data_IF_324004959037
#
_entry.id   IF_324004959037
#
_cell.length_a   1.000
_cell.length_b   1.000
_cell.length_c   1.000
_cell.angle_alpha   90.00
_cell.angle_beta   90.00
_cell.angle_gamma   90.00
#
_symmetry.space_group_name_H-M   'P 1'
#
loop_
_entity.id
_entity.type
_entity.pdbx_description
1 polymer ?
#
# COMPACT_ATOMS: atom_id res chain seq x y z
N UNK A 1 -50.38 29.77 -32.09
CA UNK A 1 -49.82 28.66 -32.74
C UNK A 1 -48.01 29.29 -32.20
N UNK A 2 -47.62 30.33 -31.47
CA UNK A 2 -46.15 30.71 -31.50
C UNK A 2 -45.87 29.91 -30.03
N UNK A 3 -46.74 30.03 -29.26
CA UNK A 3 -46.20 29.98 -27.34
C UNK A 3 -46.06 27.92 -27.15
N UNK A 4 -46.65 27.48 -28.09
CA UNK A 4 -46.45 25.52 -28.35
C UNK A 4 -45.54 25.27 -28.50
N UNK A 5 -44.78 25.86 -29.28
CA UNK A 5 -43.26 25.62 -30.12
C UNK A 5 -42.41 25.91 -29.05
N UNK A 6 -42.31 27.28 -28.18
CA UNK A 6 -41.63 27.75 -27.18
C UNK A 6 -41.32 26.48 -25.88
N UNK A 7 -43.00 26.33 -25.60
CA UNK A 7 -42.65 25.02 -24.18
C UNK A 7 -41.93 24.03 -24.47
N UNK A 8 -41.96 23.73 -26.01
CA UNK A 8 -41.66 22.35 -26.01
C UNK A 8 -40.09 22.38 -26.57
N UNK A 9 -39.36 23.69 -26.85
CA UNK A 9 -37.71 23.60 -26.67
C UNK A 9 -37.36 23.79 -25.42
N UNK A 10 -37.76 24.53 -24.88
CA UNK A 10 -37.35 24.87 -23.26
C UNK A 10 -37.68 23.17 -22.39
N UNK A 11 -38.69 22.65 -22.69
CA UNK A 11 -38.79 21.34 -22.04
C UNK A 11 -38.26 20.19 -22.47
N UNK A 12 -37.56 20.09 -23.57
CA UNK A 12 -36.53 18.73 -24.27
C UNK A 12 -34.97 20.11 -23.62
N UNK A 13 -34.67 21.22 -23.62
CA UNK A 13 -33.68 21.48 -22.91
C UNK A 13 -33.76 21.36 -21.63
N UNK A 14 -34.49 21.89 -20.96
CA UNK A 14 -34.24 20.84 -19.50
C UNK A 14 -33.93 19.77 -19.11
N UNK A 15 -34.94 18.95 -20.44
CA UNK A 15 -34.70 17.25 -19.99
C UNK A 15 -33.17 17.32 -20.40
N UNK A 16 -32.65 17.58 -20.96
CA UNK A 16 -31.57 17.12 -22.05
C UNK A 16 -30.33 17.78 -20.53
N UNK A 17 -30.34 18.76 -20.22
CA UNK A 17 -29.86 19.12 -19.12
C UNK A 17 -29.92 18.49 -17.54
N UNK A 18 -30.73 17.92 -17.74
CA UNK A 18 -31.06 16.47 -16.13
C UNK A 18 -29.98 15.06 -16.77
N UNK A 19 -30.09 14.99 -17.75
CA UNK A 19 -29.28 13.60 -18.80
C UNK A 19 -27.78 13.39 -18.00
N UNK A 20 -27.48 15.15 -18.63
CA UNK A 20 -25.80 15.72 -18.59
C UNK A 20 -25.22 15.71 -16.88
N UNK A 21 -26.29 15.01 -15.89
CA UNK A 21 -26.02 15.52 -14.24
C UNK A 21 -25.12 14.58 -14.22
N UNK A 22 -25.17 12.96 -14.34
CA UNK A 22 -24.25 11.70 -14.15
C UNK A 22 -23.31 11.70 -14.23
N UNK A 23 -22.46 12.43 -13.33
CA UNK A 23 -21.24 12.88 -13.23
C UNK A 23 -20.49 11.59 -11.82
N UNK A 24 -19.80 10.84 -12.29
CA UNK A 24 -19.39 9.42 -12.81
C UNK A 24 -17.78 9.96 -11.65
N UNK A 25 -18.02 9.92 -10.21
CA UNK A 25 -16.55 9.85 -10.16
C UNK A 25 -15.68 8.47 -10.29
N UNK A 26 -15.11 8.87 -11.67
CA UNK A 26 -14.16 7.61 -11.99
C UNK A 26 -12.88 7.72 -10.59
N UNK A 27 -12.67 6.76 -9.66
CA UNK A 27 -11.74 6.67 -9.25
C UNK A 27 -10.18 5.85 -10.10
N UNK A 28 -9.43 6.74 -10.10
CA UNK A 28 -8.12 6.72 -11.06
C UNK A 28 -7.53 5.97 -10.32
N UNK A 29 -7.34 4.28 -10.57
CA UNK A 29 -6.09 3.81 -9.86
C UNK A 29 -5.32 3.40 -10.52
N UNK A 30 -4.17 3.46 -10.48
CA UNK A 30 -2.74 3.44 -11.21
C UNK A 30 -1.98 1.79 -10.27
N UNK A 31 -1.17 1.32 -11.39
CA UNK A 31 -0.74 0.01 -11.60
C UNK A 31 0.83 0.66 -10.79
N UNK A 32 0.64 0.12 -9.41
CA UNK A 32 2.83 0.62 -8.81
C UNK A 32 3.16 -0.85 -8.62
N UNK A 33 4.21 -0.92 -9.10
CA UNK A 33 5.24 -2.28 -9.18
C UNK A 33 6.16 -1.61 -7.70
N UNK A 34 5.94 -2.53 -6.33
CA UNK A 34 6.95 -2.30 -5.65
C UNK A 34 8.21 -3.18 -5.67
N UNK A 35 9.00 -2.74 -5.96
CA UNK A 35 11.00 -3.47 -5.84
C UNK A 35 11.19 -3.37 -4.47
N UNK A 36 11.41 -4.76 -4.05
CA UNK A 36 11.86 -4.58 -2.23
C UNK A 36 13.34 -6.09 -2.28
N UNK A 37 13.70 -5.08 -1.18
CA UNK A 37 14.94 -6.03 -0.48
C UNK A 37 14.99 -6.33 0.84
N UNK A 38 15.09 -7.43 1.49
CA UNK A 38 14.79 -7.53 2.74
C UNK A 38 16.15 -8.11 2.71
N UNK A 39 17.23 -7.29 4.07
CA UNK A 39 18.60 -7.86 4.93
C UNK A 39 18.08 -8.13 6.19
N UNK A 40 18.68 -9.34 6.78
CA UNK A 40 19.18 -9.84 8.24
C UNK A 40 17.89 -10.83 8.42
N UNK A 41 16.87 -10.53 7.58
CA UNK A 41 15.72 -12.00 8.36
C UNK A 41 16.19 -12.85 8.51
N UNK A 42 15.99 -14.06 9.41
CA UNK A 42 15.41 -14.94 9.79
C UNK A 42 14.75 -15.62 10.47
N UNK A 43 13.69 -16.73 9.11
CA UNK A 43 12.17 -16.90 9.16
C UNK A 43 11.20 -15.71 8.61
N UNK A 44 10.21 -15.20 8.74
CA UNK A 44 9.02 -14.46 7.91
C UNK A 44 9.20 -13.16 8.52
N UNK A 45 8.72 -12.20 7.70
CA UNK A 45 7.50 -11.09 8.17
C UNK A 45 6.85 -10.74 7.38
N UNK A 46 5.54 -10.10 7.87
CA UNK A 46 4.14 -9.74 7.16
C UNK A 46 4.40 -8.44 7.32
N UNK A 47 4.23 -7.55 6.28
CA UNK A 47 4.28 -6.62 5.91
C UNK A 47 2.36 -6.56 5.83
N UNK A 48 1.81 -5.28 5.79
CA UNK A 48 0.88 -4.51 5.53
C UNK A 48 0.89 -3.49 4.69
N UNK A 49 0.37 -3.77 3.22
CA UNK A 49 0.06 -2.09 2.47
C UNK A 49 -0.97 -2.27 1.85
N UNK A 50 -1.45 -0.98 2.02
CA UNK A 50 -2.96 -0.65 1.92
C UNK A 50 -4.16 -1.51 1.90
N UNK A 51 -3.88 -2.33 2.85
CA UNK A 51 -4.62 -3.66 3.52
C UNK A 51 -4.51 -4.88 3.12
N UNK A 52 -3.48 -4.61 2.18
CA UNK A 52 -3.02 -6.04 1.23
C UNK A 52 -1.77 -6.49 2.17
N UNK A 53 -1.97 -7.75 2.60
CA UNK A 53 -0.46 -8.52 3.24
C UNK A 53 0.21 -9.39 2.56
N UNK A 54 1.79 -8.65 2.84
CA UNK A 54 2.72 -9.38 1.99
C UNK A 54 3.33 -10.02 3.05
N UNK A 55 3.25 -11.33 2.83
CA UNK A 55 4.53 -12.82 3.33
C UNK A 55 5.98 -12.64 2.64
N UNK A 56 6.88 -12.07 3.48
CA UNK A 56 8.43 -11.87 2.74
C UNK A 56 8.50 -13.52 4.12
N UNK A 57 10.03 -13.73 3.20
CA UNK A 57 10.92 -14.52 4.15
C UNK A 57 12.57 -14.50 3.50
N UNK A 58 13.60 -14.61 3.79
CA UNK A 58 14.67 -14.18 3.62
C UNK A 58 15.34 -14.56 2.23
N UNK A 59 14.39 -13.46 1.24
CA UNK A 59 14.62 -13.25 0.23
C UNK A 59 15.46 -12.23 -0.08
N UNK A 60 16.41 -12.25 -0.90
CA UNK A 60 17.05 -10.88 -1.17
C UNK A 60 16.39 -9.87 -1.83
N UNK A 61 15.53 -10.53 -2.65
CA UNK A 61 14.82 -9.26 -3.14
C UNK A 61 13.38 -9.79 -3.45
N UNK A 62 12.13 -9.07 -3.80
CA UNK A 62 10.80 -9.28 -4.37
C UNK A 62 9.91 -8.46 -4.70
N UNK A 63 9.13 -8.67 -5.69
CA UNK A 63 8.12 -7.61 -6.53
C UNK A 63 6.69 -7.83 -5.86
N UNK A 64 6.18 -6.64 -5.90
CA UNK A 64 4.87 -6.59 -5.52
C UNK A 64 4.09 -6.08 -6.30
N UNK A 65 2.66 -6.16 -6.91
CA UNK A 65 2.26 -5.32 -8.01
C UNK A 65 0.68 -5.08 -7.23
N UNK A 66 0.76 -3.19 -6.60
CA UNK A 66 -0.57 -3.14 -6.13
C UNK A 66 -1.52 -1.91 -7.21
N UNK A 67 -2.75 -2.07 -7.05
CA UNK A 67 -3.14 -0.77 -7.69
C UNK A 67 -4.08 -0.18 -6.42
N UNK A 68 -3.23 1.15 -6.85
CA UNK A 68 -3.93 2.16 -5.93
C UNK A 68 -4.02 3.31 -6.53
N UNK A 69 -5.17 4.36 -5.72
CA UNK A 69 -5.49 5.48 -6.04
C UNK A 69 -4.19 6.63 -5.89
N UNK A 70 -3.37 6.12 -4.87
CA UNK A 70 -2.32 7.12 -4.12
C UNK A 70 -1.12 6.51 -4.21
N UNK A 71 0.04 7.24 -5.10
CA UNK A 71 1.42 6.48 -5.40
C UNK A 71 2.08 6.72 -4.37
N UNK A 72 2.36 8.13 -3.51
CA UNK A 72 2.99 9.00 -2.86
C UNK A 72 2.89 8.15 -1.39
N UNK A 73 1.55 7.88 -0.98
CA UNK A 73 1.38 7.77 0.75
C UNK A 73 0.88 6.24 0.87
N UNK A 74 1.23 5.48 0.33
CA UNK A 74 1.20 3.65 0.47
C UNK A 74 1.23 4.07 2.24
N UNK A 75 0.58 3.43 2.94
CA UNK A 75 0.75 3.09 4.16
C UNK A 75 1.43 1.82 3.99
N UNK A 76 2.23 2.10 5.21
CA UNK A 76 2.87 0.54 4.97
C UNK A 76 3.19 0.06 6.33
N UNK A 77 3.02 -1.15 6.91
CA UNK A 77 3.61 -1.25 8.25
C UNK A 77 4.01 -2.96 8.39
N UNK A 78 5.04 -2.91 9.18
CA UNK A 78 5.22 -4.17 9.92
C UNK A 78 4.16 -4.84 10.45
N UNK A 79 3.74 -5.78 10.41
CA UNK A 79 2.57 -6.39 11.55
C UNK A 79 2.98 -7.77 12.18
N UNK A 80 3.49 -8.25 11.72
CA UNK A 80 4.49 -9.28 12.28
C UNK A 80 5.86 -10.01 11.91
N UNK A 81 6.38 -10.39 12.81
CA UNK A 81 8.21 -10.01 12.89
C UNK A 81 8.59 -11.88 13.20
N UNK A 82 10.01 -11.74 13.48
CA UNK A 82 10.42 -13.25 13.90
C UNK A 82 10.75 -12.41 15.58
N UNK A 83 10.61 -13.45 16.81
CA UNK A 83 10.32 -12.95 18.01
C UNK A 83 12.10 -12.69 18.35
N UNK A 84 12.65 -13.42 17.88
CA UNK A 84 13.98 -13.05 17.86
C UNK A 84 15.02 -11.36 17.13
N UNK A 85 13.68 -11.14 16.50
CA UNK A 85 14.38 -9.65 15.47
C UNK A 85 13.12 -8.61 15.24
N UNK A 86 13.93 -7.03 15.33
CA UNK A 86 12.92 -5.82 14.90
C UNK A 86 13.34 -5.78 13.41
N UNK A 87 12.00 -6.07 12.71
CA UNK A 87 12.04 -5.54 11.11
C UNK A 87 11.55 -3.93 11.14
N UNK A 88 11.93 -2.90 10.50
CA UNK A 88 11.80 -1.61 10.28
C UNK A 88 11.95 -1.52 8.61
N UNK A 89 11.38 -0.90 7.80
CA UNK A 89 11.56 -0.32 6.77
C UNK A 89 12.62 0.97 6.84
N UNK A 90 13.58 0.47 6.25
CA UNK A 90 14.56 1.56 5.96
C UNK A 90 14.47 2.07 5.02
N UNK A 91 14.32 2.18 4.12
CA UNK A 91 13.88 3.06 2.74
C UNK A 91 12.50 2.61 2.24
N UNK A 92 12.22 3.64 1.68
CA UNK A 92 10.52 4.09 0.57
C UNK A 92 11.18 4.86 -0.15
N UNK A 93 11.04 5.17 -1.76
CA UNK A 93 11.26 5.43 -2.68
C UNK A 93 10.12 5.41 -3.80
N UNK A 94 9.06 6.08 -3.99
CA UNK A 94 8.28 6.22 -4.97
C UNK A 94 8.70 7.09 -6.22
N UNK A 95 8.64 6.62 -7.61
CA UNK A 95 8.89 7.24 -9.17
C UNK A 95 8.04 6.44 -10.08
N UNK A 96 6.87 7.50 -10.40
CA UNK A 96 6.24 7.45 -11.21
C UNK A 96 5.34 5.87 -11.01
N UNK A 97 5.83 4.58 -11.71
CA UNK A 97 4.88 3.57 -11.57
C UNK A 97 5.22 2.39 -10.74
N UNK A 98 6.57 2.67 -10.11
CA UNK A 98 7.54 2.08 -9.35
C UNK A 98 7.85 2.34 -7.88
N UNK A 99 7.89 1.60 -7.19
CA UNK A 99 8.35 2.04 -5.68
C UNK A 99 10.00 1.04 -5.51
N UNK A 100 10.88 1.67 -4.61
CA UNK A 100 11.37 1.13 -4.00
C UNK A 100 11.26 0.59 -2.62
N UNK A 101 11.55 -0.79 -2.06
CA UNK A 101 11.15 -0.55 -0.80
C UNK A 101 12.59 -1.29 0.06
N UNK A 102 13.28 -1.25 0.94
CA UNK A 102 14.28 -1.51 2.10
C UNK A 102 13.80 -2.18 3.18
N UNK A 103 14.10 -3.08 3.46
CA UNK A 103 13.45 -3.69 5.14
C UNK A 103 14.74 -4.17 5.63
N UNK A 104 15.14 -4.01 6.82
CA UNK A 104 16.37 -4.12 7.22
C UNK A 104 15.66 -4.91 8.73
N UNK A 105 15.95 -6.06 8.79
CA UNK A 105 15.77 -6.50 10.26
C UNK A 105 17.17 -6.76 10.98
N UNK A 106 17.02 -6.72 12.41
CA UNK A 106 18.08 -7.33 13.50
C UNK A 106 17.83 -7.70 14.39
N UNK A 107 18.74 -8.37 15.06
CA UNK A 107 18.49 -9.10 15.98
C UNK A 107 18.47 -8.67 17.45
N UNK A 108 17.12 -8.84 18.24
CA UNK A 108 16.89 -7.94 19.28
C UNK A 108 17.70 -8.38 20.21
N UNK A 109 18.94 -7.44 20.87
CA UNK A 109 20.00 -8.36 22.29
C UNK A 109 18.73 -8.42 23.13
N UNK A 110 19.06 -9.94 23.67
CA UNK A 110 18.56 -10.75 24.69
C UNK A 110 19.15 -9.84 25.68
N UNK A 111 18.18 -9.69 26.76
CA UNK A 111 19.11 -9.77 28.22
C UNK A 111 19.84 -10.84 28.37
N UNK A 112 21.22 -10.40 28.74
CA UNK A 112 22.08 -11.87 29.17
C UNK A 112 21.73 -12.33 30.29
N UNK A 113 20.44 -13.21 30.57
CA UNK A 113 20.56 -14.36 31.92
C UNK A 113 21.80 -14.53 32.23
N UNK A 114 22.34 -13.58 33.47
CA UNK A 114 23.53 -14.02 34.13
C UNK A 114 22.58 -15.15 34.78
N UNK A 115 23.19 -16.56 34.52
CA UNK A 115 22.28 -17.73 35.31
C UNK A 115 23.35 -18.58 35.11
N UNK A 116 24.73 -19.27 35.47
CA UNK A 116 25.21 -20.00 35.75
C UNK A 116 26.50 -19.77 36.28
N UNK A 117 26.37 -19.56 37.87
CA UNK A 117 26.72 -20.42 39.15
C UNK A 117 26.15 -21.63 39.37
N UNK A 118 26.81 -22.71 38.26
CA UNK A 118 27.23 -24.22 38.74
C UNK A 118 28.35 -24.08 40.13
N UNK A 119 27.70 -24.82 41.52
CA UNK A 119 27.92 -25.37 42.09
C UNK A 119 29.50 -25.26 41.70
N UNK A 120 30.64 -25.45 43.03
CA UNK A 120 31.08 -26.27 43.85
C UNK A 120 31.30 -25.95 45.40
#
# INVERSE_FOLDING_TARGET
MKYIIISVTILFSVAWYWIQSHNSTHIQTTKVQIHGKVQGLQGTVVLNIEDKFLTLSPYDRFTFQLHTSSKEELNMQVIDQPKDQHCAIAKRKAAHDRMILRILCKGIPQPISNGSVVSL
#
